data_IF_612742125187
#
_entry.id   IF_612742125187
#
_cell.length_a   1.000
_cell.length_b   1.000
_cell.length_c   1.000
_cell.angle_alpha   90.00
_cell.angle_beta   90.00
_cell.angle_gamma   90.00
#
_symmetry.space_group_name_H-M   'P 1'
#
loop_
_entity.id
_entity.type
_entity.pdbx_description
1 polymer ?
#
# COMPACT_ATOMS: atom_id res chain seq x y z
N UNK A 1 20.71 -13.84 6.71
CA UNK A 1 20.15 -14.76 6.23
C UNK A 1 18.71 -14.35 5.62
N UNK A 2 18.42 -15.26 4.35
CA UNK A 2 17.51 -14.69 3.57
C UNK A 2 16.11 -14.81 4.32
N UNK A 3 15.20 -13.49 4.43
CA UNK A 3 14.17 -13.14 4.47
C UNK A 3 13.10 -14.62 3.92
N UNK A 4 12.52 -14.98 4.87
CA UNK A 4 11.71 -16.62 4.47
C UNK A 4 10.52 -16.01 3.72
N UNK A 5 9.64 -14.84 4.07
CA UNK A 5 9.02 -14.46 2.74
C UNK A 5 9.62 -14.52 1.68
N UNK A 6 10.57 -14.24 1.50
CA UNK A 6 11.24 -14.38 -0.08
C UNK A 6 11.37 -16.04 -0.02
N UNK A 7 11.70 -16.34 0.43
CA UNK A 7 11.72 -18.09 -0.18
C UNK A 7 10.30 -18.94 -0.39
N UNK A 8 8.93 -17.87 0.01
CA UNK A 8 7.99 -18.82 -0.02
C UNK A 8 7.41 -18.26 -1.66
N UNK A 9 7.74 -16.59 -1.47
CA UNK A 9 7.42 -15.43 -3.22
C UNK A 9 8.78 -16.62 -4.43
N UNK A 10 9.30 -17.07 -4.04
CA UNK A 10 10.95 -17.70 -4.90
C UNK A 10 9.87 -19.13 -5.33
N UNK A 11 9.54 -20.09 -4.77
CA UNK A 11 8.73 -21.01 -4.45
C UNK A 11 7.41 -20.92 -5.31
N UNK A 12 6.83 -19.75 -4.96
CA UNK A 12 5.24 -19.65 -5.25
C UNK A 12 5.25 -19.28 -7.05
N UNK A 13 6.67 -18.56 -7.26
CA UNK A 13 6.89 -18.50 -8.79
C UNK A 13 7.38 -19.82 -9.52
N UNK A 14 8.12 -20.58 -9.14
CA UNK A 14 8.83 -22.12 -9.39
C UNK A 14 8.11 -22.69 -9.55
N UNK A 15 7.10 -22.92 -8.81
CA UNK A 15 5.81 -23.70 -8.53
C UNK A 15 4.37 -23.49 -9.14
N UNK A 16 4.46 -22.10 -9.79
CA UNK A 16 3.12 -21.72 -10.43
C UNK A 16 2.19 -21.64 -9.59
N UNK A 17 2.14 -21.37 -8.02
CA UNK A 17 1.48 -21.40 -7.45
C UNK A 17 0.44 -19.88 -7.55
N UNK A 18 -1.03 -19.78 -7.95
CA UNK A 18 -1.58 -18.25 -7.43
C UNK A 18 -0.79 -17.53 -6.22
N UNK A 19 -0.85 -16.03 -6.66
CA UNK A 19 -0.56 -14.83 -6.02
C UNK A 19 -1.68 -14.16 -6.09
N UNK A 20 -2.53 -13.91 -7.08
CA UNK A 20 -3.24 -12.83 -7.22
C UNK A 20 -4.08 -13.17 -5.89
N UNK A 21 -4.39 -11.40 -5.50
CA UNK A 21 -5.13 -11.34 -4.72
C UNK A 21 -6.65 -11.47 -4.59
N UNK A 22 -7.46 -12.03 -3.93
CA UNK A 22 -8.91 -12.45 -4.15
C UNK A 22 -9.45 -13.15 -5.01
N UNK A 23 -8.37 -14.25 -5.50
CA UNK A 23 -8.86 -15.07 -6.85
C UNK A 23 -9.81 -16.06 -6.42
N UNK A 24 -10.69 -15.59 -7.45
CA UNK A 24 -12.58 -17.10 -6.88
C UNK A 24 -12.48 -18.25 -7.06
N UNK A 25 -11.27 -18.78 -8.41
CA UNK A 25 -11.35 -19.61 -8.69
C UNK A 25 -10.47 -20.71 -7.92
N UNK A 26 -9.23 -20.52 -7.60
CA UNK A 26 -8.35 -21.22 -6.62
C UNK A 26 -8.08 -21.07 -5.13
N UNK A 27 -8.63 -19.35 -4.78
CA UNK A 27 -8.30 -18.64 -3.63
C UNK A 27 -6.64 -18.33 -2.90
N UNK A 28 -5.88 -18.62 -4.05
CA UNK A 28 -4.61 -18.58 -3.76
C UNK A 28 -3.95 -19.59 -2.89
N UNK A 29 -4.33 -20.45 -2.97
CA UNK A 29 -4.76 -21.21 -1.71
C UNK A 29 -3.11 -21.93 -0.94
N UNK A 30 -2.35 -22.45 -2.07
CA UNK A 30 -0.81 -23.26 -1.99
C UNK A 30 0.19 -22.07 -1.43
N UNK A 31 -0.03 -20.78 -1.81
CA UNK A 31 0.54 -19.35 -0.71
C UNK A 31 -0.20 -19.04 0.25
N UNK A 32 -1.55 -19.39 0.27
CA UNK A 32 -1.79 -18.98 1.62
C UNK A 32 -1.52 -19.83 2.57
N UNK A 33 -1.58 -21.22 2.68
CA UNK A 33 -0.92 -22.16 3.33
C UNK A 33 0.81 -22.19 4.05
N UNK A 34 1.46 -21.82 2.42
CA UNK A 34 2.73 -21.32 2.91
C UNK A 34 2.89 -20.15 3.75
N UNK A 35 2.49 -19.19 3.82
CA UNK A 35 2.15 -18.09 4.97
C UNK A 35 1.43 -18.35 6.30
N UNK A 36 0.44 -19.41 6.31
CA UNK A 36 -0.02 -19.84 7.62
C UNK A 36 0.98 -20.75 7.98
N UNK A 37 1.94 -21.47 7.56
CA UNK A 37 3.36 -22.15 8.51
C UNK A 37 4.11 -21.27 8.62
N UNK A 38 4.74 -20.41 8.08
CA UNK A 38 4.99 -19.49 8.64
C UNK A 38 4.73 -18.30 9.79
N UNK A 39 3.41 -17.89 9.54
CA UNK A 39 2.57 -17.24 10.55
C UNK A 39 3.03 -17.94 12.16
N UNK A 40 2.59 -19.22 11.98
CA UNK A 40 2.44 -20.40 13.02
C UNK A 40 1.10 -19.92 13.60
N UNK A 41 0.87 -20.10 15.06
CA UNK A 41 -0.19 -20.65 15.96
C UNK A 41 -0.70 -18.82 16.01
N UNK A 42 0.13 -18.12 16.11
CA UNK A 42 0.06 -16.47 16.45
C UNK A 42 0.04 -15.15 15.64
N UNK A 43 0.51 -15.66 14.24
CA UNK A 43 0.42 -14.69 13.32
C UNK A 43 2.36 -13.83 13.62
N UNK A 44 3.18 -14.15 14.50
CA UNK A 44 4.34 -13.76 14.88
C UNK A 44 5.32 -14.00 13.96
N UNK A 45 5.56 -15.10 13.13
CA UNK A 45 6.50 -15.50 12.08
C UNK A 45 6.08 -14.38 10.89
N UNK A 46 5.20 -14.38 10.14
CA UNK A 46 4.67 -13.89 9.38
C UNK A 46 5.17 -12.37 9.39
N UNK A 47 4.85 -11.65 10.60
CA UNK A 47 5.03 -10.34 11.02
C UNK A 47 6.26 -9.65 11.04
N UNK A 48 7.33 -10.82 11.94
CA UNK A 48 8.85 -10.63 11.73
C UNK A 48 9.40 -10.46 10.28
N UNK A 49 9.03 -11.45 9.56
CA UNK A 49 9.06 -11.51 8.21
C UNK A 49 8.97 -10.47 7.22
N UNK A 50 7.28 -9.95 7.73
CA UNK A 50 7.21 -8.63 6.81
C UNK A 50 7.95 -7.49 7.62
N UNK A 51 7.66 -7.54 8.78
CA UNK A 51 8.87 -6.17 9.39
C UNK A 51 10.25 -6.26 9.02
N UNK A 52 10.97 -7.24 8.61
CA UNK A 52 12.16 -7.36 8.13
C UNK A 52 12.64 -6.97 6.85
N UNK A 53 11.24 -6.77 6.03
CA UNK A 53 12.12 -7.07 4.66
C UNK A 53 12.71 -5.49 4.40
N UNK A 54 13.58 -6.20 3.42
CA UNK A 54 14.23 -4.82 2.49
C UNK A 54 13.49 -4.45 1.08
N UNK A 55 12.99 -3.15 1.37
CA UNK A 55 11.59 -2.77 0.40
C UNK A 55 12.47 -2.60 -0.97
N UNK A 56 13.89 -2.60 -1.35
CA UNK A 56 14.34 -2.66 -2.58
C UNK A 56 14.35 -4.26 -2.89
N UNK A 57 15.02 -5.30 -2.27
CA UNK A 57 14.79 -6.64 -2.17
C UNK A 57 13.83 -7.18 -2.87
N UNK A 58 12.47 -6.85 -2.01
CA UNK A 58 11.06 -7.76 -2.33
C UNK A 58 10.71 -7.21 -3.56
N UNK A 59 11.31 -6.08 -4.14
CA UNK A 59 10.57 -5.03 -5.45
C UNK A 59 11.34 -6.06 -6.35
N UNK A 60 12.33 -6.56 -6.62
CA UNK A 60 12.96 -7.85 -7.56
C UNK A 60 12.47 -9.08 -7.44
N UNK A 61 11.42 -9.12 -6.75
CA UNK A 61 10.89 -10.30 -6.85
C UNK A 61 9.41 -10.96 -7.88
N UNK A 62 9.53 -11.94 -8.56
CA UNK A 62 8.55 -12.08 -9.24
C UNK A 62 6.88 -11.89 -8.79
N UNK A 63 5.97 -10.93 -9.05
CA UNK A 63 4.89 -10.77 -9.09
C UNK A 63 4.53 -10.42 -7.11
N UNK A 64 5.52 -9.76 -6.77
CA UNK A 64 5.75 -9.50 -5.15
C UNK A 64 4.49 -8.39 -4.96
N UNK A 65 4.52 -7.43 -5.71
CA UNK A 65 3.02 -7.04 -5.20
C UNK A 65 2.13 -7.53 -4.85
N UNK A 66 1.56 -8.14 -5.62
CA UNK A 66 0.12 -9.38 -5.49
C UNK A 66 0.63 -10.28 -4.36
N UNK A 67 1.51 -10.44 -3.75
CA UNK A 67 2.05 -11.99 -2.94
C UNK A 67 2.07 -11.06 -1.56
N UNK A 68 2.65 -9.76 -1.44
CA UNK A 68 2.77 -8.85 -0.64
C UNK A 68 1.51 -8.53 0.15
N UNK A 69 0.41 -7.67 -0.68
CA UNK A 69 -1.13 -7.65 -0.38
C UNK A 69 -1.52 -8.88 -0.07
N UNK A 70 -1.30 -10.01 -0.22
CA UNK A 70 -1.91 -11.39 0.26
C UNK A 70 -1.37 -11.67 1.67
N UNK A 71 0.11 -11.20 1.93
CA UNK A 71 0.87 -11.71 3.10
C UNK A 71 0.29 -10.51 4.17
N UNK A 72 0.13 -9.23 3.75
CA UNK A 72 -0.42 -8.33 4.72
C UNK A 72 -2.05 -8.82 5.11
N UNK A 73 -2.83 -8.67 4.35
CA UNK A 73 -4.41 -9.18 4.42
C UNK A 73 -4.69 -10.15 5.24
N UNK A 74 -3.81 -11.18 4.88
CA UNK A 74 -3.72 -12.64 5.71
C UNK A 74 -3.43 -12.62 7.10
N UNK A 75 -3.20 -11.63 7.51
CA UNK A 75 -2.51 -10.96 9.16
C UNK A 75 -3.64 -11.28 9.96
N UNK A 76 -3.87 -11.68 10.86
CA UNK A 76 -5.07 -12.32 11.79
C UNK A 76 -5.44 -11.01 12.31
N UNK A 77 -4.56 -10.34 13.32
CA UNK A 77 -4.88 -9.23 13.50
C UNK A 77 -4.68 -7.94 13.35
N UNK A 78 -5.41 -6.48 13.42
CA UNK A 78 -5.12 -5.03 12.88
C UNK A 78 -4.14 -4.64 13.35
N UNK A 79 -3.38 -5.03 14.85
CA UNK A 79 -2.59 -4.51 15.13
C UNK A 79 -1.30 -4.75 14.81
N UNK A 80 -1.12 -5.93 14.01
CA UNK A 80 -0.08 -6.61 13.63
C UNK A 80 0.21 -5.86 11.68
N UNK A 81 -0.86 -5.54 11.28
CA UNK A 81 -0.54 -4.59 10.14
C UNK A 81 -0.05 -3.07 10.73
N UNK A 82 -0.59 -2.76 11.73
CA UNK A 82 -0.01 -1.46 11.97
C UNK A 82 1.22 -1.44 12.48
N UNK A 83 1.90 -2.87 12.98
CA UNK A 83 2.99 -2.85 13.50
C UNK A 83 4.03 -2.85 12.31
N UNK A 84 3.62 -3.56 11.01
CA UNK A 84 4.29 -3.77 10.12
C UNK A 84 4.45 -2.15 9.44
N UNK A 85 3.68 -1.62 9.46
CA UNK A 85 3.21 -0.59 8.75
C UNK A 85 4.41 0.58 9.27
N UNK A 86 4.35 0.29 10.38
CA UNK A 86 4.99 1.61 11.18
C UNK A 86 6.85 1.03 11.29
N UNK A 87 6.88 -0.07 11.39
CA UNK A 87 8.29 -0.39 11.17
C UNK A 87 8.87 -0.37 9.36
N UNK A 88 7.76 -0.13 8.54
CA UNK A 88 8.45 0.46 7.14
C UNK A 88 8.33 2.03 7.11
N UNK A 89 7.52 2.62 7.86
CA UNK A 89 7.97 4.23 7.97
C UNK A 89 9.05 4.65 7.53
N UNK A 90 9.61 4.21 8.06
CA UNK A 90 11.06 4.65 7.77
C UNK A 90 11.95 4.68 6.48
N UNK A 91 11.63 3.35 6.15
CA UNK A 91 12.24 3.40 4.78
C UNK A 91 11.30 3.53 3.68
N UNK A 92 10.27 4.06 3.52
CA UNK A 92 9.49 4.05 2.68
C UNK A 92 9.76 5.10 1.46
N UNK A 93 10.45 5.90 1.65
CA UNK A 93 11.17 7.28 1.42
C UNK A 93 11.93 7.05 -0.10
N UNK A 94 12.50 6.22 0.11
CA UNK A 94 13.48 5.04 -1.19
C UNK A 94 12.83 4.75 -1.90
N UNK A 95 10.99 4.01 -1.68
CA UNK A 95 10.62 2.74 -2.61
C UNK A 95 8.97 3.87 -2.72
N UNK A 96 8.77 4.40 -3.68
CA UNK A 96 7.58 5.06 -4.18
C UNK A 96 6.67 4.24 -4.29
N UNK A 97 6.80 2.97 -5.42
CA UNK A 97 6.33 2.13 -5.78
C UNK A 97 5.19 1.24 -4.78
N UNK A 98 6.17 0.81 -3.70
CA UNK A 98 5.62 0.30 -2.32
C UNK A 98 4.76 1.29 -1.63
N UNK A 99 5.35 2.72 -1.51
CA UNK A 99 4.42 3.54 -0.51
C UNK A 99 3.16 3.71 -1.31
N UNK A 100 2.99 3.95 -2.77
CA UNK A 100 1.75 3.89 -3.51
C UNK A 100 0.96 2.47 -3.56
N UNK A 101 1.41 1.15 -3.48
CA UNK A 101 0.77 0.24 -2.98
C UNK A 101 0.34 0.41 -1.85
N UNK A 102 0.55 0.14 -0.88
CA UNK A 102 0.44 0.14 0.20
C UNK A 102 -0.47 1.47 0.84
N UNK A 103 -0.39 2.45 0.59
CA UNK A 103 -1.25 3.35 0.20
C UNK A 103 -2.78 3.53 0.00
N UNK A 104 -2.92 2.73 -0.99
CA UNK A 104 -3.75 2.21 -1.98
C UNK A 104 -4.67 1.46 -1.46
N UNK A 105 -3.98 0.30 -1.26
CA UNK A 105 -4.57 -1.41 -0.93
C UNK A 105 -4.63 -1.32 0.30
N UNK A 106 -4.18 -0.60 1.22
CA UNK A 106 -4.35 -0.76 2.67
C UNK A 106 -4.62 0.08 3.34
N UNK A 107 -4.00 1.10 3.53
CA UNK A 107 -3.89 2.52 4.26
C UNK A 107 -5.21 3.00 4.19
N UNK A 108 -5.70 2.88 3.11
CA UNK A 108 -6.74 3.74 2.35
C UNK A 108 -8.39 3.40 3.15
N UNK A 109 -7.89 1.74 3.53
CA UNK A 109 -9.53 1.36 4.10
C UNK A 109 -9.09 1.50 5.68
N UNK A 110 -7.75 1.96 6.39
CA UNK A 110 -8.01 1.99 7.80
C UNK A 110 -8.56 3.06 8.54
N UNK A 111 -9.10 3.26 9.43
CA UNK A 111 -9.88 4.09 9.94
C UNK A 111 -9.18 5.36 10.18
N UNK A 112 -10.11 6.41 10.01
CA UNK A 112 -9.62 7.50 9.93
C UNK A 112 -8.82 8.47 11.31
N UNK A 113 -9.47 7.91 12.26
CA UNK A 113 -8.66 7.99 13.75
C UNK A 113 -7.77 7.32 14.04
N UNK A 114 -7.03 6.58 13.10
CA UNK A 114 -5.62 5.63 13.39
C UNK A 114 -4.35 6.31 12.90
N UNK A 115 -3.42 6.44 14.08
CA UNK A 115 -2.38 7.52 14.00
C UNK A 115 -1.43 6.82 12.86
N UNK A 116 -0.91 5.63 12.97
CA UNK A 116 -0.83 4.78 12.15
C UNK A 116 -0.53 5.31 10.34
N UNK A 117 -2.17 5.10 10.21
CA UNK A 117 -2.73 5.45 9.26
C UNK A 117 -2.54 7.26 8.65
N UNK A 118 -2.90 7.91 9.56
CA UNK A 118 -2.05 9.17 9.13
C UNK A 118 -0.67 9.63 8.67
N UNK A 119 -0.21 8.59 10.00
CA UNK A 119 1.39 8.97 9.87
C UNK A 119 1.93 8.27 8.34
N UNK A 120 1.32 7.81 7.92
CA UNK A 120 1.80 6.76 6.58
C UNK A 120 1.21 8.05 5.09
N UNK A 121 0.00 8.73 5.71
CA UNK A 121 -0.81 9.48 4.52
C UNK A 121 0.72 10.67 4.65
N UNK A 122 1.24 11.40 5.60
CA UNK A 122 1.78 11.96 5.86
C UNK A 122 3.21 12.13 5.16
N UNK A 123 3.73 10.67 5.68
CA UNK A 123 4.80 10.99 4.66
C UNK A 123 4.57 10.43 2.82
N UNK A 124 3.78 10.10 2.79
CA UNK A 124 3.38 9.59 1.16
C UNK A 124 3.48 11.02 0.45
N UNK A 125 2.63 12.59 1.37
CA UNK A 125 2.28 13.40 0.83
C UNK A 125 3.79 14.38 0.70
N UNK A 126 4.47 13.96 1.45
CA UNK A 126 5.94 14.36 1.25
C UNK A 126 6.59 13.97 0.29
N UNK A 127 6.95 12.41 -0.62
CA UNK A 127 7.14 11.91 -1.27
C UNK A 127 6.68 11.90 -2.38
N UNK A 128 5.69 12.59 -2.33
CA UNK A 128 4.65 12.49 -3.54
C UNK A 128 5.09 14.07 -4.23
N UNK A 129 5.04 14.90 -3.23
CA UNK A 129 5.56 16.42 -3.63
C UNK A 129 6.87 16.88 -4.00
N UNK A 130 7.79 15.75 -3.28
CA UNK A 130 9.43 15.96 -3.53
C UNK A 130 9.96 15.18 -5.06
N UNK A 131 9.21 13.91 -5.42
CA UNK A 131 9.39 13.27 -6.24
C UNK A 131 8.02 13.54 -7.48
N UNK A 132 7.22 14.50 -7.53
CA UNK A 132 6.11 14.68 -8.41
C UNK A 132 5.55 13.35 -9.03
N UNK A 133 5.36 12.65 -8.36
CA UNK A 133 4.81 10.94 -8.74
C UNK A 133 3.32 10.85 -8.92
N UNK A 134 2.94 10.41 -9.99
CA UNK A 134 1.58 11.00 -10.46
C UNK A 134 0.78 9.99 -10.19
N UNK A 135 1.07 8.56 -10.13
CA UNK A 135 0.31 7.89 -9.33
C UNK A 135 -0.27 7.54 -7.88
N UNK A 136 1.17 8.50 -7.15
CA UNK A 136 1.27 8.64 -5.68
C UNK A 136 0.20 9.75 -5.54
N UNK A 137 0.48 10.65 -6.48
CA UNK A 137 -0.45 12.10 -6.28
C UNK A 137 -1.83 11.52 -6.77
N UNK A 138 -1.94 10.93 -7.64
CA UNK A 138 -3.52 10.23 -7.85
C UNK A 138 -3.83 9.67 -6.46
N UNK A 139 -3.32 8.62 -6.25
CA UNK A 139 -3.72 7.69 -4.83
C UNK A 139 -4.21 8.63 -3.33
N UNK A 140 -2.81 9.58 -3.29
CA UNK A 140 -3.42 10.45 -2.27
C UNK A 140 -5.01 11.52 -2.18
N UNK A 141 -5.31 11.62 -3.26
CA UNK A 141 -6.09 12.32 -3.72
C UNK A 141 -7.67 11.39 -3.44
N UNK A 142 -7.43 9.72 -4.06
CA UNK A 142 -8.38 8.94 -3.85
C UNK A 142 -8.44 8.43 -2.30
N UNK A 143 -7.37 8.74 -1.58
CA UNK A 143 -7.67 8.37 -0.01
C UNK A 143 -8.28 9.40 0.78
N UNK A 144 -7.37 10.76 0.60
CA UNK A 144 -7.93 11.76 1.14
C UNK A 144 -9.65 13.00 0.67
N UNK A 145 -9.74 12.36 -0.20
CA UNK A 145 -10.82 13.04 -1.10
C UNK A 145 -11.20 14.36 -0.78
N UNK A 146 -12.03 15.16 -0.11
CA UNK A 146 -12.31 16.11 0.42
C UNK A 146 -11.15 17.16 0.99
N UNK A 147 -10.21 15.74 1.73
CA UNK A 147 -9.55 16.23 2.62
C UNK A 147 -8.23 16.66 1.84
N UNK A 148 -7.81 16.09 0.70
CA UNK A 148 -6.78 16.72 -0.20
C UNK A 148 -6.65 18.60 -0.13
N UNK A 149 -7.46 18.96 -0.06
CA UNK A 149 -7.72 20.49 -0.44
C UNK A 149 -7.20 21.17 0.88
N UNK A 150 -6.62 20.55 2.20
CA UNK A 150 -5.61 20.82 3.00
C UNK A 150 -4.50 20.75 3.05
N UNK A 151 -3.92 20.14 1.79
CA UNK A 151 -2.82 20.05 1.41
C UNK A 151 -2.46 20.85 -0.05
N UNK A 152 -2.24 22.25 0.03
CA UNK A 152 -2.43 23.08 -1.20
C UNK A 152 -1.08 22.60 -2.22
N UNK A 153 0.30 22.20 -1.72
CA UNK A 153 1.33 21.61 -2.79
C UNK A 153 0.54 20.68 -3.34
N UNK A 154 0.12 19.24 -2.91
CA UNK A 154 -0.69 18.27 -3.53
C UNK A 154 -1.33 18.91 -4.72
N UNK A 155 -2.51 19.90 -4.00
CA UNK A 155 -3.56 20.26 -5.09
C UNK A 155 -2.85 21.10 -6.63
N UNK A 156 -1.93 21.58 -6.04
CA UNK A 156 -0.83 22.68 -7.09
C UNK A 156 -0.68 21.76 -8.30
N UNK A 157 0.01 20.49 -8.04
CA UNK A 157 0.74 19.68 -8.87
C UNK A 157 -0.21 18.68 -9.46
N UNK A 158 -1.16 18.66 -8.86
CA UNK A 158 -2.40 18.06 -9.46
C UNK A 158 -3.46 18.38 -10.52
N UNK A 159 -3.30 20.36 -10.10
CA UNK A 159 -3.61 20.80 -11.04
C UNK A 159 -3.19 20.99 -12.48
N UNK A 160 -1.52 20.69 -12.05
CA UNK A 160 -0.70 20.26 -13.34
C UNK A 160 -0.84 19.77 -14.05
N UNK A 161 -0.68 18.57 -13.78
CA UNK A 161 -1.07 16.92 -14.38
C UNK A 161 -2.69 17.16 -15.22
N UNK A 162 -3.34 17.73 -14.77
CA UNK A 162 -4.85 17.80 -15.18
C UNK A 162 -5.09 18.84 -16.64
N UNK A 163 -3.94 19.32 -16.89
CA UNK A 163 -3.85 19.91 -18.10
C UNK A 163 -3.40 18.96 -19.40
N UNK A 164 -2.80 17.71 -18.78
CA UNK A 164 -2.47 17.05 -20.11
C UNK A 164 -3.52 15.37 -19.41
N UNK A 165 -3.47 15.62 -18.35
CA UNK A 165 -4.30 14.19 -17.85
C UNK A 165 -5.55 14.42 -17.56
N UNK A 166 -6.46 13.46 -18.53
CA UNK A 166 -8.05 13.44 -17.92
C UNK A 166 -8.35 12.13 -16.75
N UNK A 167 -7.61 11.46 -16.66
CA UNK A 167 -7.40 11.00 -15.44
C UNK A 167 -7.22 11.43 -13.95
N UNK A 168 -6.62 12.29 -14.04
CA UNK A 168 -5.54 13.23 -13.01
C UNK A 168 -7.21 14.38 -12.60
N UNK A 169 -7.18 14.97 -14.00
CA UNK A 169 -8.30 16.27 -14.01
C UNK A 169 -9.83 15.30 -13.16
N UNK A 170 -10.42 14.17 -13.54
CA UNK A 170 -11.04 13.18 -12.95
C UNK A 170 -10.95 13.30 -11.31
N UNK A 171 -10.30 12.57 -11.32
CA UNK A 171 -9.80 12.57 -9.88
C UNK A 171 -9.55 14.09 -9.01
N UNK A 172 -9.63 14.87 -9.20
CA UNK A 172 -9.16 16.55 -8.59
C UNK A 172 -10.54 16.60 -8.85
N UNK A 173 -11.34 16.51 -9.89
CA UNK A 173 -12.85 17.25 -10.16
C UNK A 173 -13.60 16.35 -8.99
N UNK A 174 -13.31 15.13 -8.53
CA UNK A 174 -14.40 14.07 -7.61
C UNK A 174 -13.75 14.76 -6.12
N UNK A 175 -13.08 15.13 -6.10
CA UNK A 175 -12.13 15.59 -4.63
C UNK A 175 -12.83 17.53 -4.36
N UNK A 176 -13.14 17.89 -6.05
CA UNK A 176 -13.84 19.28 -5.44
C UNK A 176 -15.60 19.07 -5.18
N UNK A 177 -16.09 18.47 -5.93
CA UNK A 177 -17.69 18.19 -6.19
C UNK A 177 -18.24 18.13 -4.48
N UNK A 178 -17.47 17.06 -4.01
CA UNK A 178 -17.17 16.41 -2.63
C UNK A 178 -16.86 17.89 -1.36
N UNK A 179 -16.56 18.43 -1.62
CA UNK A 179 -15.90 20.05 -1.00
C UNK A 179 -17.27 20.25 -1.15
N UNK A 180 -17.93 20.74 -2.21
CA UNK A 180 -19.06 21.47 -2.42
C UNK A 180 -20.49 21.13 -1.74
N UNK A 181 -20.34 19.88 -1.72
CA UNK A 181 -22.02 19.35 -0.86
C UNK A 181 -21.90 19.14 0.30
N UNK A 182 -20.40 19.64 1.45
CA UNK A 182 -20.71 19.52 2.75
C UNK A 182 -20.32 21.20 3.48
N UNK A 183 -20.76 21.82 2.78
CA UNK A 183 -21.06 23.67 3.08
C UNK A 183 -22.70 23.72 3.14
N UNK A 184 -23.47 22.93 3.20
CA UNK A 184 -24.70 23.26 3.67
C UNK A 184 -24.91 22.81 5.56
#
# INVERSE_FOLDING_TARGET
>A
MSNPLYVIIHKAHEQSWCVTPYCTTCGSSKYRNALQELSGPSGGGLVDALADIDLQEISLLPNWQDALIIAITDLPLLQQVEGVLEAWLPKISDNIALADLILYKIVRYMRKDNAIRNNWIDRCIDIAINSRNFSLIESLLLVLKREAWNYRKLIAIAKEYSYSSAQMDRVLRNSYKLKAMGSV
#
